data_IF_339807033323
#
_entry.id   IF_339807033323
#
_cell.length_a   1.000
_cell.length_b   1.000
_cell.length_c   1.000
_cell.angle_alpha   90.00
_cell.angle_beta   90.00
_cell.angle_gamma   90.00
#
_symmetry.space_group_name_H-M   'P 1'
#
loop_
_entity.id
_entity.type
_entity.pdbx_description
1 polymer ?
#
# COMPACT_ATOMS: atom_id res chain seq x y z
N UNK A 1 1.67 -24.46 25.04
CA UNK A 1 1.41 -23.35 25.60
C UNK A 1 -0.32 -22.58 25.31
N UNK A 2 -1.22 -23.01 25.96
CA UNK A 2 -2.37 -22.43 25.75
C UNK A 2 -2.33 -20.60 25.25
N UNK A 3 -2.70 -20.45 23.84
CA UNK A 3 -2.85 -19.66 22.95
C UNK A 3 -4.17 -18.53 23.88
N UNK A 4 -3.64 -18.04 24.64
CA UNK A 4 -4.75 -17.20 24.92
C UNK A 4 -5.10 -15.86 23.91
N UNK A 5 -6.63 -16.35 23.80
CA UNK A 5 -7.55 -15.84 22.99
C UNK A 5 -7.40 -14.47 22.72
N UNK A 6 -7.32 -14.45 21.21
CA UNK A 6 -7.05 -13.14 20.93
C UNK A 6 -8.27 -12.72 21.55
N UNK A 7 -8.99 -11.61 22.14
CA UNK A 7 -9.52 -10.63 22.37
C UNK A 7 -9.61 -9.54 21.41
N UNK A 8 -10.89 -9.75 20.69
CA UNK A 8 -11.20 -8.64 20.05
C UNK A 8 -13.52 -8.06 20.24
N UNK A 9 -13.43 -7.37 19.38
CA UNK A 9 -14.83 -6.86 19.11
C UNK A 9 -15.14 -7.25 17.86
N UNK A 10 -15.92 -7.26 17.31
CA UNK A 10 -17.15 -7.28 16.11
C UNK A 10 -18.00 -6.66 15.66
N UNK A 11 -17.61 -5.82 14.52
CA UNK A 11 -19.03 -5.38 13.72
C UNK A 11 -19.52 -6.18 13.17
N UNK A 12 -20.61 -5.46 12.65
CA UNK A 12 -21.72 -5.77 11.48
C UNK A 12 -21.24 -6.54 10.32
N UNK A 13 -19.93 -5.86 9.83
CA UNK A 13 -19.81 -6.28 8.65
C UNK A 13 -18.25 -7.31 9.20
N UNK A 14 -18.06 -8.06 10.43
CA UNK A 14 -17.52 -8.51 10.49
C UNK A 14 -16.11 -8.63 10.53
N UNK A 15 -15.63 -7.17 10.85
CA UNK A 15 -14.43 -6.63 11.07
C UNK A 15 -14.28 -6.79 12.61
N UNK A 16 -13.18 -7.12 12.80
CA UNK A 16 -12.31 -7.67 14.24
C UNK A 16 -11.39 -6.93 14.56
N UNK A 17 -11.36 -5.98 15.89
CA UNK A 17 -10.79 -5.16 16.13
C UNK A 17 -10.32 -5.95 17.63
N UNK A 18 -9.02 -6.19 17.73
CA UNK A 18 -8.47 -6.83 18.48
C UNK A 18 -8.39 -5.47 19.70
N UNK A 19 -8.49 -5.85 21.13
CA UNK A 19 -7.66 -5.03 22.55
C UNK A 19 -6.29 -4.92 22.14
N UNK A 20 -5.91 -3.52 21.99
CA UNK A 20 -4.53 -3.17 22.26
C UNK A 20 -3.92 -4.28 23.44
N UNK A 21 -3.04 -5.28 22.93
CA UNK A 21 -2.01 -5.78 24.21
C UNK A 21 -1.14 -4.73 25.25
N UNK A 22 -1.17 -4.72 26.22
CA UNK A 22 -0.70 -3.90 27.46
C UNK A 22 0.84 -3.49 26.82
N UNK A 23 0.47 -2.26 26.45
CA UNK A 23 1.85 -1.80 25.67
C UNK A 23 1.97 -0.84 26.21
N UNK A 24 3.90 -0.44 26.38
CA UNK A 24 4.25 1.16 27.34
C UNK A 24 3.97 1.72 26.06
N UNK A 25 2.66 2.40 26.31
CA UNK A 25 2.39 3.62 24.91
C UNK A 25 3.47 4.70 25.20
N UNK A 26 4.12 5.24 26.46
CA UNK A 26 4.88 6.29 26.30
C UNK A 26 6.16 6.13 25.51
N UNK A 27 6.64 4.63 25.93
CA UNK A 27 7.96 4.32 24.92
C UNK A 27 7.85 4.51 23.18
N UNK A 28 6.78 4.00 23.07
CA UNK A 28 6.30 3.85 21.03
C UNK A 28 6.19 4.91 20.94
N UNK A 29 5.05 5.94 21.94
CA UNK A 29 5.20 7.41 21.10
C UNK A 29 6.64 8.15 21.47
N UNK A 30 7.55 7.71 21.98
CA UNK A 30 8.94 8.47 22.04
C UNK A 30 10.00 7.95 21.25
N UNK A 31 9.65 6.56 20.83
CA UNK A 31 10.33 5.90 19.40
C UNK A 31 9.40 6.52 18.09
N UNK A 32 8.20 6.66 18.10
CA UNK A 32 7.45 7.62 17.12
C UNK A 32 7.97 8.73 16.99
N UNK A 33 8.64 9.40 17.34
CA UNK A 33 9.04 11.18 17.48
C UNK A 33 10.86 10.74 16.51
N UNK A 34 11.38 9.63 17.11
CA UNK A 34 12.64 9.28 16.75
C UNK A 34 12.38 8.90 15.36
N UNK A 35 11.37 8.35 14.80
CA UNK A 35 11.41 7.62 13.75
C UNK A 35 10.47 7.99 12.31
N UNK A 36 9.67 9.11 13.13
CA UNK A 36 9.32 9.49 11.93
C UNK A 36 9.40 11.44 12.07
N UNK A 37 10.16 12.04 10.85
CA UNK A 37 10.60 13.35 10.87
C UNK A 37 9.59 14.10 11.54
N UNK A 38 8.39 14.14 10.87
CA UNK A 38 7.01 14.99 11.22
C UNK A 38 6.65 15.07 12.63
N UNK A 39 6.67 14.11 13.05
CA UNK A 39 6.02 13.77 14.95
C UNK A 39 7.33 14.57 16.07
N UNK A 40 8.69 14.46 15.62
CA UNK A 40 9.29 14.66 16.20
C UNK A 40 9.36 16.02 17.48
N UNK A 41 8.34 17.13 17.22
CA UNK A 41 8.28 18.02 18.16
C UNK A 41 7.11 17.95 18.50
N UNK A 42 5.80 16.72 18.37
CA UNK A 42 4.76 17.05 18.85
C UNK A 42 4.63 16.35 20.43
N UNK A 43 3.14 17.03 20.74
CA UNK A 43 3.13 16.02 22.11
C UNK A 43 2.89 15.09 22.31
N UNK A 44 2.34 14.06 23.24
CA UNK A 44 1.98 13.07 23.25
C UNK A 44 0.61 12.91 22.70
N UNK A 45 -0.64 14.43 23.27
CA UNK A 45 -1.51 14.23 22.86
C UNK A 45 -2.04 14.71 21.32
N UNK A 46 -1.04 15.45 21.07
CA UNK A 46 -0.80 15.75 19.31
C UNK A 46 -0.89 14.63 18.57
N UNK A 47 0.14 13.69 18.98
CA UNK A 47 0.24 12.15 18.25
C UNK A 47 -0.80 11.29 18.53
N UNK A 48 -1.40 11.37 19.74
CA UNK A 48 -2.67 10.10 19.58
C UNK A 48 -3.70 10.92 18.93
N UNK A 49 -3.97 12.34 19.08
CA UNK A 49 -5.23 12.87 17.70
C UNK A 49 -5.09 12.52 16.74
N UNK A 50 -3.71 12.89 16.17
CA UNK A 50 -3.61 11.99 14.78
C UNK A 50 -3.76 10.75 14.72
N UNK A 51 -3.19 9.61 15.65
CA UNK A 51 -3.35 8.25 15.53
C UNK A 51 -5.19 7.93 15.60
N UNK A 52 -5.77 9.00 16.10
CA UNK A 52 -7.15 8.41 16.14
C UNK A 52 -7.82 9.18 14.98
N UNK A 53 -7.40 9.85 13.81
CA UNK A 53 -7.53 10.55 12.90
C UNK A 53 -7.47 9.45 11.55
N UNK A 54 -6.27 8.23 12.01
CA UNK A 54 -5.97 7.17 10.86
C UNK A 54 -6.78 6.15 11.13
N UNK A 55 -7.59 6.13 11.90
CA UNK A 55 -8.72 4.94 11.86
C UNK A 55 -8.16 3.78 13.30
N UNK A 56 -8.89 2.93 13.63
CA UNK A 56 -8.15 1.51 14.31
C UNK A 56 -7.31 0.69 13.12
N UNK A 57 -6.79 -0.14 13.99
CA UNK A 57 -5.84 -1.22 13.61
C UNK A 57 -7.15 -2.47 13.73
N UNK A 58 -7.85 -3.64 12.56
CA UNK A 58 -7.97 -4.57 12.72
C UNK A 58 -8.60 -5.61 11.63
N UNK A 59 -8.65 -6.56 11.44
CA UNK A 59 -8.54 -7.62 10.90
C UNK A 59 -9.75 -8.08 10.15
N UNK A 60 -10.30 -8.55 8.81
CA UNK A 60 -11.50 -8.65 8.37
C UNK A 60 -11.26 -10.61 7.61
N UNK A 61 -11.43 -11.33 8.26
CA UNK A 61 -12.02 -12.95 7.60
C UNK A 61 -12.55 -12.17 5.95
N UNK A 62 -11.92 -12.93 5.11
CA UNK A 62 -12.85 -12.38 4.06
C UNK A 62 -13.44 -14.30 3.65
N UNK A 63 -12.87 -15.36 3.73
CA UNK A 63 -13.20 -16.75 3.45
C UNK A 63 -12.42 -17.55 5.06
N UNK A 64 -13.11 -18.26 5.16
CA UNK A 64 -12.88 -19.39 5.84
C UNK A 64 -12.83 -20.96 5.68
N UNK A 65 -12.91 -20.86 4.51
CA UNK A 65 -12.76 -22.10 3.62
C UNK A 65 -12.60 -22.01 2.03
N UNK A 66 -11.28 -21.75 2.23
CA UNK A 66 -10.61 -21.85 0.64
C UNK A 66 -10.56 -23.02 0.30
N UNK A 67 -10.74 -23.30 -1.34
CA UNK A 67 -10.59 -24.78 -1.76
C UNK A 67 -8.78 -25.48 -1.24
N UNK A 68 -8.00 -24.82 -1.38
CA UNK A 68 -6.57 -25.24 -0.51
C UNK A 68 -5.95 -24.77 0.67
N UNK A 69 -5.66 -25.68 1.37
CA UNK A 69 -5.08 -25.06 2.85
C UNK A 69 -4.08 -24.95 3.32
N UNK A 70 -3.93 -23.31 2.11
CA UNK A 70 -3.44 -22.27 2.60
C UNK A 70 -3.74 -21.05 2.84
N UNK A 71 -3.28 -20.14 3.78
CA UNK A 71 -3.62 -18.75 4.45
C UNK A 71 -3.54 -17.76 3.33
N UNK A 72 -4.05 -16.70 2.97
CA UNK A 72 -3.53 -15.36 2.40
C UNK A 72 -4.08 -14.65 3.55
N UNK A 73 -2.77 -13.73 3.95
CA UNK A 73 -2.79 -13.01 4.96
C UNK A 73 -2.69 -11.53 4.09
N UNK A 74 -3.70 -10.57 3.44
CA UNK A 74 -3.60 -9.41 3.09
C UNK A 74 -3.52 -8.26 3.76
N UNK A 75 -1.89 -7.47 3.72
CA UNK A 75 -1.76 -6.68 4.85
C UNK A 75 -2.10 -5.15 3.91
N UNK A 76 -2.78 -4.31 5.07
CA UNK A 76 -2.93 -2.89 3.72
C UNK A 76 -2.65 -2.01 5.46
N UNK A 77 -2.94 -0.47 4.97
CA UNK A 77 -2.60 0.66 5.86
C UNK A 77 -3.96 0.76 6.31
N UNK A 78 -4.96 0.55 5.58
CA UNK A 78 -6.39 1.28 4.95
C UNK A 78 -6.63 2.53 4.17
N UNK A 79 -7.76 2.26 3.87
CA UNK A 79 -7.93 3.15 2.86
C UNK A 79 -9.49 4.15 3.12
N UNK A 80 -9.63 4.34 4.46
CA UNK A 80 -11.12 4.39 4.92
C UNK A 80 -11.94 3.59 4.35
N UNK A 81 -13.48 3.74 5.12
CA UNK A 81 -14.69 2.55 5.01
C UNK A 81 -15.11 2.26 3.89
N UNK A 82 -14.82 2.88 2.36
CA UNK A 82 -15.18 2.99 1.27
C UNK A 82 -14.10 2.03 0.40
N UNK A 83 -12.59 2.24 0.67
CA UNK A 83 -11.27 1.82 0.14
C UNK A 83 -11.59 0.39 0.82
N UNK A 84 -12.01 0.11 1.91
CA UNK A 84 -11.24 -0.56 2.54
C UNK A 84 -12.93 -2.15 2.24
N UNK A 85 -13.94 -1.26 1.96
CA UNK A 85 -14.81 -1.95 1.34
C UNK A 85 -14.68 -2.48 0.10
N UNK A 86 -13.87 -2.05 -0.89
CA UNK A 86 -13.92 -1.96 -2.52
C UNK A 86 -12.54 -2.79 -2.42
N UNK A 87 -11.50 -2.74 -1.71
CA UNK A 87 -10.49 -4.09 -1.34
C UNK A 87 -10.85 -5.14 -0.77
N UNK A 88 -11.71 -5.36 0.44
CA UNK A 88 -12.78 -6.64 0.58
C UNK A 88 -13.22 -7.06 -0.38
N UNK A 89 -13.74 -6.53 -1.55
CA UNK A 89 -15.12 -7.05 -2.34
C UNK A 89 -13.90 -7.41 -3.43
N UNK A 90 -13.04 -6.89 -4.02
CA UNK A 90 -12.02 -7.22 -4.82
C UNK A 90 -11.34 -8.61 -4.93
N UNK A 91 -11.23 -8.97 -3.63
CA UNK A 91 -10.37 -9.98 -3.20
C UNK A 91 -10.97 -11.56 -2.33
N UNK A 92 -12.42 -11.14 -3.28
CA UNK A 92 -13.55 -12.32 -2.67
C UNK A 92 -13.04 -13.88 -3.55
N UNK A 93 -12.34 -13.66 -4.54
CA UNK A 93 -12.12 -14.86 -5.32
C UNK A 93 -10.70 -15.28 -5.23
N UNK A 94 -9.72 -14.69 -4.08
CA UNK A 94 -8.79 -15.26 -3.78
C UNK A 94 -9.52 -16.29 -2.46
N UNK A 95 -10.30 -15.57 -1.71
CA UNK A 95 -11.24 -16.19 -0.55
C UNK A 95 -11.70 -17.78 -1.23
N UNK A 96 -11.96 -17.77 -2.27
CA UNK A 96 -12.70 -18.87 -2.91
C UNK A 96 -11.74 -19.76 -2.90
N UNK A 97 -10.39 -19.78 -3.10
CA UNK A 97 -9.05 -20.30 -3.34
C UNK A 97 -8.21 -20.92 -1.86
N UNK A 98 -8.51 -20.07 -1.04
CA UNK A 98 -7.26 -19.55 0.04
C UNK A 98 -7.97 -19.00 0.93
N UNK A 99 -7.69 -19.81 2.31
CA UNK A 99 -8.56 -19.45 3.65
C UNK A 99 -7.26 -17.50 3.64
N UNK A 100 -8.64 -16.41 3.52
CA UNK A 100 -8.04 -15.11 3.21
C UNK A 100 -8.74 -13.94 3.63
N UNK A 101 -7.71 -13.21 5.12
CA UNK A 101 -7.93 -12.40 5.77
C UNK A 101 -7.33 -11.09 5.34
N UNK A 102 -7.74 -10.18 5.46
CA UNK A 102 -7.55 -8.41 5.40
C UNK A 102 -6.81 -8.56 6.90
N UNK A 103 -5.48 -7.84 7.04
CA UNK A 103 -5.22 -7.05 8.11
C UNK A 103 -5.00 -5.78 8.12
N UNK A 104 -5.69 -4.68 8.89
CA UNK A 104 -5.83 -3.83 8.03
C UNK A 104 -5.15 -2.83 9.30
N UNK A 105 -3.94 -1.95 9.00
CA UNK A 105 -3.37 -1.28 9.86
C UNK A 105 -2.05 -0.65 9.57
N UNK A 106 -1.53 0.57 9.70
CA UNK A 106 -0.09 0.97 9.61
C UNK A 106 0.86 0.14 11.04
N UNK A 107 0.28 -0.64 11.69
CA UNK A 107 1.18 -1.38 13.07
C UNK A 107 1.69 -0.04 14.10
N UNK A 108 1.65 1.35 13.68
CA UNK A 108 2.85 1.93 14.18
C UNK A 108 3.38 1.74 15.52
N UNK A 109 1.98 1.24 16.61
CA UNK A 109 2.33 1.22 17.81
C UNK A 109 1.55 -0.59 18.38
N UNK A 110 1.11 -1.21 17.96
CA UNK A 110 0.40 -2.33 18.22
C UNK A 110 0.87 -3.42 16.37
N UNK A 111 0.90 -4.45 17.03
CA UNK A 111 1.08 -5.96 15.89
C UNK A 111 -0.28 -6.76 16.54
N UNK A 112 -1.31 -6.41 17.12
CA UNK A 112 -2.60 -7.01 17.71
C UNK A 112 -3.27 -7.56 16.56
N UNK A 113 -3.76 -6.88 15.57
CA UNK A 113 -4.37 -7.23 14.35
C UNK A 113 -3.41 -8.14 13.62
N UNK A 114 -2.38 -8.10 13.35
CA UNK A 114 -1.56 -9.24 12.46
C UNK A 114 -1.64 -10.51 13.45
N UNK A 115 -1.09 -10.23 14.57
CA UNK A 115 -0.68 -11.37 15.66
C UNK A 115 -2.37 -12.47 15.62
N UNK A 116 -3.01 -11.23 15.70
CA UNK A 116 -4.77 -11.94 15.76
C UNK A 116 -5.16 -12.61 14.51
N UNK A 117 -5.20 -12.42 13.25
CA UNK A 117 -5.07 -12.74 11.88
C UNK A 117 -4.27 -14.54 11.54
N UNK A 118 -2.76 -14.53 12.25
CA UNK A 118 -1.71 -15.16 11.99
C UNK A 118 -2.86 -16.14 12.77
N UNK A 119 -2.46 -16.27 14.14
CA UNK A 119 -3.12 -16.68 15.10
C UNK A 119 -4.56 -17.42 14.71
N UNK A 120 -5.61 -16.92 14.18
CA UNK A 120 -6.85 -17.71 13.66
C UNK A 120 -7.05 -18.57 12.57
N UNK A 121 -5.60 -18.36 11.51
CA UNK A 121 -5.10 -19.18 10.48
C UNK A 121 -4.87 -19.95 10.97
N UNK A 122 -3.57 -20.11 11.73
CA UNK A 122 -3.27 -21.81 12.61
C UNK A 122 -4.36 -22.35 13.04
N UNK A 123 -4.92 -22.01 14.30
CA UNK A 123 -6.08 -22.79 14.78
C UNK A 123 -7.26 -23.21 13.68
N UNK A 124 -6.79 -22.72 12.26
CA UNK A 124 -8.01 -23.29 11.21
C UNK A 124 -7.04 -24.29 10.79
N UNK A 125 -5.82 -24.84 11.05
CA UNK A 125 -5.24 -26.04 10.25
C UNK A 125 -4.79 -25.57 9.06
N UNK A 126 -4.33 -24.05 8.83
CA UNK A 126 -3.84 -23.52 7.41
C UNK A 126 -2.16 -24.28 7.45
N UNK A 127 -1.71 -24.89 6.34
CA UNK A 127 -0.36 -25.70 6.57
C UNK A 127 0.80 -24.10 6.02
N UNK A 128 0.42 -22.99 5.20
CA UNK A 128 1.16 -22.31 5.16
C UNK A 128 0.45 -20.81 5.07
N UNK A 129 0.83 -19.91 5.15
CA UNK A 129 0.39 -18.46 5.17
C UNK A 129 1.23 -17.44 4.57
N UNK A 130 0.67 -16.84 3.65
CA UNK A 130 1.29 -15.54 2.32
C UNK A 130 0.66 -14.36 2.53
N UNK A 131 1.77 -13.61 2.93
CA UNK A 131 1.43 -12.49 3.64
C UNK A 131 1.59 -11.60 2.46
N UNK A 132 0.66 -11.02 1.96
CA UNK A 132 0.82 -10.04 0.77
C UNK A 132 0.98 -8.16 1.06
N UNK A 133 2.00 -8.28 0.79
CA UNK A 133 1.73 -6.34 1.22
C UNK A 133 1.11 -5.77 0.53
N UNK A 134 0.33 -5.33 0.74
CA UNK A 134 -0.01 -3.99 -0.24
C UNK A 134 0.52 -2.77 0.34
N UNK A 135 1.35 -2.77 -0.76
CA UNK A 135 2.43 -1.62 -1.25
C UNK A 135 2.86 -1.86 -2.39
N UNK A 136 3.26 -0.63 -3.24
CA UNK A 136 3.96 -0.60 -4.46
C UNK A 136 5.57 -1.41 -4.32
N UNK A 137 6.11 -0.83 -3.68
CA UNK A 137 7.31 -1.62 -3.02
C UNK A 137 7.61 -1.95 -1.66
N UNK A 138 8.69 -2.51 -1.85
CA UNK A 138 9.00 -3.15 -0.47
C UNK A 138 10.37 -1.91 0.20
N UNK A 139 10.81 -0.82 -0.24
CA UNK A 139 11.31 -0.09 0.28
C UNK A 139 10.54 0.90 0.61
N UNK A 140 10.09 1.03 1.84
CA UNK A 140 9.00 2.04 2.65
C UNK A 140 9.24 1.58 4.19
N UNK A 141 9.26 2.35 5.05
CA UNK A 141 9.03 2.03 6.65
C UNK A 141 7.72 1.02 7.06
N UNK A 142 6.73 1.20 6.15
CA UNK A 142 5.09 0.34 6.50
C UNK A 142 5.65 -1.17 6.11
N UNK A 143 6.04 -1.53 4.63
CA UNK A 143 6.84 -2.94 4.64
C UNK A 143 7.73 -3.14 5.72
N UNK A 144 8.56 -2.18 5.94
CA UNK A 144 9.77 -2.66 7.01
C UNK A 144 9.71 -3.07 8.28
N UNK A 145 8.21 -2.14 8.69
CA UNK A 145 7.66 -2.29 9.98
C UNK A 145 6.45 -3.99 10.27
N UNK A 146 6.21 -4.28 9.17
CA UNK A 146 5.81 -5.46 8.91
C UNK A 146 6.75 -6.73 8.90
N UNK A 147 7.84 -6.57 8.74
CA UNK A 147 8.94 -7.10 8.06
C UNK A 147 9.10 -7.46 9.62
N UNK A 148 9.43 -6.60 10.25
CA UNK A 148 9.94 -6.80 11.57
C UNK A 148 8.81 -7.38 12.92
N UNK A 149 7.96 -7.00 12.33
CA UNK A 149 6.86 -7.47 13.18
C UNK A 149 6.48 -9.22 12.75
N UNK A 150 6.87 -9.78 11.72
CA UNK A 150 6.98 -11.35 11.32
C UNK A 150 9.11 -11.66 11.30
N UNK A 151 9.38 -11.02 11.98
CA UNK A 151 10.71 -11.20 12.63
C UNK A 151 11.93 -11.23 11.22
N UNK A 152 11.68 -10.86 10.09
CA UNK A 152 12.29 -10.86 9.45
C UNK A 152 13.09 -9.33 8.66
N UNK A 153 12.83 -8.66 9.85
CA UNK A 153 13.81 -7.11 9.88
C UNK A 153 14.29 -7.11 11.39
N UNK A 154 15.23 -6.89 11.56
CA UNK A 154 15.76 -6.54 13.15
C UNK A 154 15.10 -5.67 13.41
N UNK A 155 15.43 -4.12 13.61
CA UNK A 155 15.04 -2.71 13.75
C UNK A 155 13.14 -2.92 13.04
N UNK A 156 12.86 -1.86 13.96
CA UNK A 156 11.78 -1.43 13.62
C UNK A 156 11.49 -0.03 12.97
N UNK A 157 10.43 0.21 12.11
CA UNK A 157 10.57 1.51 11.27
C UNK A 157 9.50 2.21 11.84
N UNK A 158 8.99 2.37 12.76
CA UNK A 158 7.83 2.95 13.42
C UNK A 158 8.09 2.95 15.45
N UNK A 159 7.45 2.44 15.54
CA UNK A 159 7.80 1.25 17.15
C UNK A 159 7.96 0.07 17.54
N UNK A 160 8.67 -0.42 18.43
CA UNK A 160 9.08 -1.62 18.67
C UNK A 160 7.52 -2.19 19.43
N UNK A 161 7.12 -3.07 18.45
CA UNK A 161 5.83 -3.86 18.36
C UNK A 161 6.20 -5.73 18.93
N UNK A 162 4.93 -6.18 19.31
CA UNK A 162 5.13 -7.44 19.61
C UNK A 162 5.54 -8.48 18.10
N UNK A 163 6.17 -9.44 18.24
CA UNK A 163 6.90 -10.32 16.76
C UNK A 163 6.32 -11.28 16.81
N UNK A 164 6.12 -11.99 16.17
CA UNK A 164 5.45 -13.32 15.69
C UNK A 164 6.95 -13.92 14.84
N UNK A 165 7.06 -15.10 15.07
CA UNK A 165 8.16 -16.49 14.09
C UNK A 165 7.59 -17.25 14.08
N UNK A 166 7.26 -17.68 13.31
CA UNK A 166 6.48 -19.19 12.56
C UNK A 166 7.11 -19.46 11.31
N UNK A 167 7.57 -20.64 10.80
CA UNK A 167 7.79 -21.02 9.65
C UNK A 167 6.80 -21.29 9.09
N UNK A 168 5.80 -21.22 8.95
CA UNK A 168 4.82 -21.33 8.40
C UNK A 168 4.39 -20.19 7.48
N UNK A 169 5.17 -18.81 7.71
CA UNK A 169 4.67 -17.41 7.13
C UNK A 169 5.98 -17.67 6.09
N UNK A 170 5.07 -17.02 5.09
CA UNK A 170 6.10 -16.42 4.02
C UNK A 170 5.42 -14.77 3.58
N UNK A 171 6.42 -14.13 3.70
CA UNK A 171 6.40 -12.53 3.29
C UNK A 171 6.91 -12.60 1.65
N UNK A 172 5.31 -12.53 1.28
CA UNK A 172 5.80 -11.98 -0.42
C UNK A 172 5.97 -10.91 -0.56
N UNK A 173 7.01 -10.24 -2.17
CA UNK A 173 7.37 -9.22 -2.37
C UNK A 173 5.94 -8.42 -2.88
N UNK A 174 5.99 -7.06 -2.39
CA UNK A 174 4.72 -6.23 -2.88
C UNK A 174 5.07 -6.49 -4.59
N UNK A 175 3.83 -5.76 -5.33
CA UNK A 175 3.39 -6.14 -6.66
C UNK A 175 4.88 -4.98 -7.70
N UNK A 176 5.76 -3.96 -6.66
CA UNK A 176 7.05 -3.84 -7.81
C UNK A 176 7.07 -3.28 -9.37
N UNK A 177 7.56 -3.89 -9.81
CA UNK A 177 7.28 -3.01 -11.57
C UNK A 177 6.81 -4.45 -12.16
N UNK A 178 6.00 -5.48 -11.32
CA UNK A 178 5.99 -6.74 -11.96
C UNK A 178 4.95 -6.67 -13.72
N UNK A 179 5.02 -7.91 -14.53
CA UNK A 179 4.29 -7.53 -15.65
C UNK A 179 2.47 -6.95 -15.54
N UNK A 180 1.95 -7.87 -13.65
CA UNK A 180 0.79 -7.44 -13.77
C UNK A 180 0.01 -5.70 -13.54
N UNK A 181 1.58 -5.18 -12.65
CA UNK A 181 1.55 -3.43 -12.47
C UNK A 181 1.71 -3.01 -14.10
N UNK A 182 2.78 -3.03 -15.13
CA UNK A 182 2.73 -2.64 -16.22
C UNK A 182 1.59 -2.74 -16.59
N UNK A 183 0.95 -3.69 -17.05
CA UNK A 183 -0.51 -3.79 -17.93
C UNK A 183 -1.56 -3.27 -16.92
N UNK A 184 -1.40 -3.11 -15.60
CA UNK A 184 -2.88 -2.37 -14.91
C UNK A 184 -2.46 -0.39 -15.68
N UNK A 185 -1.40 -0.47 -15.23
CA UNK A 185 -0.57 1.40 -15.72
C UNK A 185 -1.53 1.44 -17.32
N UNK A 186 -0.91 0.28 -18.22
CA UNK A 186 -1.31 0.39 -20.03
C UNK A 186 -2.83 0.64 -20.40
N UNK A 187 -3.95 -0.21 -19.24
CA UNK A 187 -4.82 -0.10 -19.47
C UNK A 187 -6.17 0.94 -18.99
N UNK A 188 -5.32 1.61 -17.86
CA UNK A 188 -5.28 3.05 -17.43
C UNK A 188 -4.87 3.70 -18.42
N UNK A 189 -4.12 3.80 -18.52
CA UNK A 189 -3.64 5.05 -19.80
C UNK A 189 -4.31 5.51 -21.13
N UNK A 190 -4.60 3.58 -21.55
CA UNK A 190 -5.81 3.68 -22.91
C UNK A 190 -7.00 4.06 -22.22
N UNK A 191 -7.28 4.10 -21.17
CA UNK A 191 -9.18 4.52 -20.71
C UNK A 191 -9.14 5.79 -20.74
N UNK A 192 -7.70 6.51 -20.83
CA UNK A 192 -7.96 8.21 -21.02
C UNK A 192 -7.14 9.16 -22.14
N UNK A 193 -6.08 7.75 -22.56
CA UNK A 193 -5.49 8.04 -24.05
C UNK A 193 -6.58 8.52 -24.84
N UNK A 194 -6.52 8.89 -26.16
CA UNK A 194 -7.13 9.43 -27.56
C UNK A 194 -6.33 9.84 -28.65
N UNK A 195 -5.05 10.35 -28.19
CA UNK A 195 -3.95 10.42 -29.67
C UNK A 195 -2.83 10.34 -28.77
N UNK A 196 -2.08 8.89 -28.63
CA UNK A 196 -1.09 9.10 -28.14
C UNK A 196 0.09 9.07 -28.66
N UNK A 197 -0.08 9.36 -29.93
CA UNK A 197 1.37 10.35 -30.81
C UNK A 197 1.20 11.33 -30.11
N UNK A 198 0.44 12.31 -29.74
CA UNK A 198 0.58 13.67 -29.18
C UNK A 198 0.39 13.89 -27.82
N UNK A 199 0.67 12.93 -26.83
CA UNK A 199 0.01 12.86 -25.16
C UNK A 199 1.49 12.70 -24.62
N UNK A 200 1.75 12.83 -23.60
CA UNK A 200 2.85 12.97 -22.61
C UNK A 200 1.94 12.41 -21.60
N UNK A 201 2.36 11.15 -20.98
CA UNK A 201 2.06 10.39 -19.66
C UNK A 201 3.32 10.56 -18.45
N UNK A 202 2.23 10.85 -17.35
CA UNK A 202 3.10 11.03 -16.04
C UNK A 202 2.21 9.64 -15.26
N UNK A 203 3.55 9.01 -14.65
CA UNK A 203 2.94 8.06 -13.71
C UNK A 203 3.35 8.52 -12.45
N UNK A 204 1.87 8.94 -11.52
CA UNK A 204 1.64 9.48 -10.10
C UNK A 204 2.20 9.00 -8.56
N UNK A 205 3.06 8.99 -7.76
CA UNK A 205 2.56 8.11 -6.78
C UNK A 205 2.93 8.96 -5.78
N UNK A 206 2.48 7.97 -4.35
CA UNK A 206 2.84 8.93 -3.46
C UNK A 206 4.20 9.41 -2.99
N UNK A 207 5.53 7.74 -2.97
CA UNK A 207 6.70 8.24 -2.55
C UNK A 207 6.99 7.75 -1.32
N UNK A 208 8.31 6.99 -0.66
CA UNK A 208 8.66 6.78 0.53
C UNK A 208 9.03 8.39 0.90
N UNK A 209 8.99 8.53 2.56
CA UNK A 209 9.81 9.37 3.10
C UNK A 209 11.09 9.61 2.76
N UNK A 210 12.10 8.60 2.70
CA UNK A 210 13.58 8.65 2.36
C UNK A 210 13.46 8.61 1.24
N UNK A 211 15.04 9.84 1.08
CA UNK A 211 15.22 9.90 -0.50
C UNK A 211 15.74 8.45 -1.30
N UNK A 212 16.67 7.85 -0.78
CA UNK A 212 17.42 6.56 -1.13
C UNK A 212 16.31 5.78 -1.53
N UNK A 213 15.32 5.14 -0.33
CA UNK A 213 13.79 4.88 -1.28
C UNK A 213 13.38 4.80 -2.35
N UNK A 214 12.75 6.71 -1.90
CA UNK A 214 12.00 7.32 -3.16
C UNK A 214 12.38 6.96 -4.43
N UNK A 215 13.98 7.41 -4.71
CA UNK A 215 15.06 6.63 -6.00
C UNK A 215 14.52 5.50 -6.16
N UNK A 216 14.74 4.38 -5.73
CA UNK A 216 14.20 3.29 -5.68
C UNK A 216 12.91 3.28 -6.50
N UNK A 217 11.77 3.64 -5.76
CA UNK A 217 10.55 3.49 -6.30
C UNK A 217 10.42 4.18 -7.83
N UNK A 218 11.37 5.40 -7.96
CA UNK A 218 11.35 5.98 -9.16
C UNK A 218 11.54 5.29 -10.23
N UNK A 219 12.94 4.43 -10.11
CA UNK A 219 13.30 3.29 -10.80
C UNK A 219 12.41 2.46 -11.34
N UNK A 220 11.73 1.81 -9.89
CA UNK A 220 10.52 0.40 -10.64
C UNK A 220 9.12 1.28 -11.50
N UNK A 221 9.10 2.61 -11.24
CA UNK A 221 7.62 3.22 -12.13
C UNK A 221 8.77 3.83 -13.51
N UNK A 222 10.21 4.10 -13.84
CA UNK A 222 10.06 4.44 -14.72
C UNK A 222 10.50 3.17 -15.73
N UNK A 223 10.47 1.72 -14.94
CA UNK A 223 10.51 0.67 -15.74
C UNK A 223 9.00 -0.17 -16.12
N UNK A 224 8.19 0.71 -16.02
CA UNK A 224 6.56 0.65 -15.87
C UNK A 224 6.46 1.23 -17.45
N UNK A 225 7.15 2.89 -17.02
CA UNK A 225 7.59 3.64 -18.01
C UNK A 225 8.00 3.38 -19.58
N UNK A 226 9.02 2.60 -19.03
CA UNK A 226 9.52 1.64 -20.15
C UNK A 226 8.76 0.48 -21.03
N UNK A 227 7.57 -0.08 -20.48
CA UNK A 227 6.74 -0.78 -20.73
C UNK A 227 6.07 -0.28 -21.25
N UNK A 228 5.22 0.95 -21.34
CA UNK A 228 4.24 1.62 -22.10
C UNK A 228 4.70 2.11 -23.44
N UNK A 229 5.84 3.06 -23.49
CA UNK A 229 6.75 3.05 -24.58
C UNK A 229 6.62 1.77 -25.33
N UNK A 230 7.29 0.82 -24.87
CA UNK A 230 7.10 -0.86 -26.04
C UNK A 230 5.50 -1.04 -26.50
N UNK A 231 4.38 -0.16 -25.90
CA UNK A 231 3.40 -0.96 -25.92
C UNK A 231 2.37 0.02 -26.20
N UNK A 232 3.02 1.28 -26.69
CA UNK A 232 1.43 2.19 -26.95
C UNK A 232 2.58 3.24 -27.89
N UNK A 233 1.77 4.62 -28.46
CA UNK A 233 2.50 5.25 -28.84
C UNK A 233 2.87 6.42 -28.18
N UNK A 234 2.49 6.26 -27.27
CA UNK A 234 2.81 6.85 -26.13
C UNK A 234 4.57 7.36 -26.28
N UNK A 235 5.49 8.54 -26.25
CA UNK A 235 6.78 8.19 -26.23
C UNK A 235 7.79 9.04 -25.19
N UNK A 236 6.66 9.92 -24.65
CA UNK A 236 7.08 10.70 -23.21
C UNK A 236 6.50 10.04 -21.94
N UNK A 237 7.12 9.18 -21.25
CA UNK A 237 6.51 8.88 -19.93
C UNK A 237 7.58 9.23 -19.02
N UNK A 238 7.53 9.82 -17.66
CA UNK A 238 7.86 10.58 -17.04
C UNK A 238 6.99 9.75 -15.25
N UNK A 239 7.76 9.46 -14.63
CA UNK A 239 7.49 9.18 -13.43
C UNK A 239 7.92 10.45 -12.03
N UNK A 240 6.86 10.21 -11.17
CA UNK A 240 7.03 11.11 -10.23
C UNK A 240 6.65 10.60 -9.18
N UNK A 241 6.80 11.13 -7.64
CA UNK A 241 6.56 10.65 -6.46
C UNK A 241 6.34 12.36 -5.89
N UNK A 242 5.24 12.47 -5.49
CA UNK A 242 4.87 13.45 -4.89
C UNK A 242 5.84 13.60 -2.86
N UNK A 243 6.03 12.53 -2.47
CA UNK A 243 6.31 12.16 -1.26
C UNK A 243 5.71 13.18 -0.06
N UNK A 244 4.52 12.64 0.15
CA UNK A 244 3.40 13.54 0.86
C UNK A 244 3.60 13.73 2.38
N UNK A 245 4.49 12.63 2.97
CA UNK A 245 4.56 12.46 4.09
C UNK A 245 6.22 12.88 4.65
N UNK A 246 6.86 13.41 3.65
CA UNK A 246 8.45 13.92 3.35
C UNK A 246 7.99 15.40 4.00
N UNK A 247 9.08 15.85 4.69
CA UNK A 247 9.16 17.24 4.90
C UNK A 247 8.91 18.38 3.93
N UNK A 248 7.92 19.59 4.06
CA UNK A 248 7.40 20.14 3.23
C UNK A 248 8.26 20.91 2.18
N UNK A 249 9.59 21.30 2.01
CA UNK A 249 10.13 21.54 1.44
C UNK A 249 10.49 20.25 0.07
N UNK A 250 10.57 19.36 0.55
CA UNK A 250 10.95 18.11 -0.27
C UNK A 250 9.62 18.21 -1.52
N UNK A 251 8.48 17.56 -0.53
CA UNK A 251 7.03 17.72 -1.02
C UNK A 251 7.09 18.72 -2.41
N UNK A 252 7.30 20.05 -1.62
CA UNK A 252 7.37 21.55 -2.52
C UNK A 252 8.22 21.45 -4.10
N UNK A 253 9.37 21.37 -3.56
CA UNK A 253 9.89 20.74 -5.07
C UNK A 253 9.35 19.89 -5.77
N UNK A 254 9.56 18.60 -5.11
CA UNK A 254 8.56 17.69 -6.00
C UNK A 254 7.14 17.97 -7.05
N UNK A 255 6.68 19.23 -6.27
CA UNK A 255 5.33 19.62 -7.06
C UNK A 255 5.97 20.58 -8.38
N UNK A 256 7.25 21.30 -7.96
CA UNK A 256 7.71 22.42 -8.73
C UNK A 256 8.48 21.53 -9.77
N UNK A 257 8.81 20.12 -10.07
CA UNK A 257 9.53 19.72 -10.92
C UNK A 257 8.26 19.10 -11.91
N UNK A 258 6.96 18.64 -11.00
CA UNK A 258 5.92 18.12 -12.07
C UNK A 258 5.29 18.95 -12.61
N UNK A 259 4.94 20.18 -12.19
CA UNK A 259 4.39 21.45 -13.17
C UNK A 259 5.24 22.16 -13.86
N UNK A 260 6.73 22.00 -14.02
CA UNK A 260 7.35 22.40 -15.13
C UNK A 260 7.25 21.68 -15.97
N UNK A 261 7.61 20.09 -15.84
CA UNK A 261 7.18 18.85 -16.81
C UNK A 261 6.05 19.35 -17.71
N UNK A 262 4.74 19.81 -16.92
CA UNK A 262 3.75 19.49 -17.29
C UNK A 262 3.50 21.05 -18.09
N UNK A 263 4.00 21.94 -17.92
CA UNK A 263 4.56 23.30 -18.34
C UNK A 263 4.63 23.11 -19.52
N UNK A 264 5.97 22.77 -19.96
CA UNK A 264 6.78 22.95 -21.00
C UNK A 264 5.48 21.36 -22.07
N UNK A 265 5.62 20.74 -21.85
CA UNK A 265 4.58 19.58 -22.06
C UNK A 265 3.53 20.45 -22.73
N UNK A 266 2.64 21.06 -22.06
CA UNK A 266 1.78 22.02 -22.81
C UNK A 266 2.14 22.98 -23.69
N UNK A 267 3.36 23.49 -23.60
CA UNK A 267 4.25 25.06 -24.54
C UNK A 267 3.97 23.85 -25.87
N UNK A 268 4.96 22.27 -25.51
CA UNK A 268 5.53 21.60 -26.76
C UNK A 268 3.99 21.17 -27.43
N UNK A 269 2.80 21.59 -27.29
CA UNK A 269 1.35 21.18 -27.79
C UNK A 269 1.00 19.40 -27.35
N UNK A 270 2.10 19.45 -26.68
CA UNK A 270 1.22 17.79 -25.78
C UNK A 270 0.32 17.65 -25.14
N UNK A 271 -0.87 17.03 -25.22
CA UNK A 271 -2.01 16.49 -23.99
C UNK A 271 -1.26 15.39 -23.00
N UNK A 272 -1.43 16.39 -21.90
CA UNK A 272 -0.88 15.83 -20.91
C UNK A 272 -1.96 14.25 -20.26
N UNK A 273 -1.32 13.25 -19.51
CA UNK A 273 -2.21 12.29 -19.39
C UNK A 273 -1.64 12.12 -17.70
N UNK A 274 -2.02 11.78 -16.61
CA UNK A 274 -1.29 11.54 -15.58
C UNK A 274 -2.39 9.98 -15.17
N UNK A 275 -1.67 9.17 -14.72
CA UNK A 275 -2.20 7.58 -14.03
C UNK A 275 -1.32 7.63 -12.66
N UNK A 276 -2.48 7.31 -11.48
CA UNK A 276 -1.92 6.82 -10.29
C UNK A 276 -1.32 5.66 -10.29
N UNK A 277 -0.03 5.18 -10.07
CA UNK A 277 0.60 4.01 -9.00
C UNK A 277 0.42 4.03 -7.72
N UNK A 278 -0.57 3.93 -7.19
CA UNK A 278 -1.16 3.87 -6.26
C UNK A 278 -2.08 2.60 -5.52
N UNK A 279 -2.21 1.86 -4.71
CA UNK A 279 -2.66 0.79 -4.22
C UNK A 279 -4.21 1.32 -4.36
N UNK A 280 -4.76 2.32 -3.72
CA UNK A 280 -6.15 2.69 -3.77
C UNK A 280 -6.23 3.79 -4.67
N UNK A 281 -7.24 3.84 -5.16
CA UNK A 281 -8.17 5.36 -5.93
C UNK A 281 -8.04 6.18 -5.29
N UNK A 282 -8.57 5.71 -3.79
CA UNK A 282 -9.36 6.72 -2.67
C UNK A 282 -8.78 7.27 -2.05
N UNK A 283 -8.64 8.96 -2.04
CA UNK A 283 -8.13 10.11 -0.82
C UNK A 283 -6.91 10.97 -1.76
N UNK A 284 -6.39 10.84 -2.90
CA UNK A 284 -5.18 11.44 -3.46
C UNK A 284 -6.45 12.54 -4.33
N UNK A 285 -7.34 12.35 -5.42
CA UNK A 285 -8.18 12.67 -6.14
C UNK A 285 -7.83 14.47 -6.07
N UNK A 286 -8.75 14.81 -4.90
CA UNK A 286 -8.81 15.93 -4.22
C UNK A 286 -7.53 16.98 -3.97
N UNK A 287 -6.28 16.38 -3.66
CA UNK A 287 -5.46 17.06 -3.54
C UNK A 287 -4.45 17.13 -4.51
N UNK A 288 -4.49 15.97 -5.58
CA UNK A 288 -3.82 16.27 -7.13
C UNK A 288 -4.42 17.20 -7.86
N UNK A 289 -5.83 17.37 -7.53
CA UNK A 289 -6.98 18.51 -7.81
C UNK A 289 -6.68 19.86 -7.48
N UNK A 290 -6.38 19.99 -6.63
CA UNK A 290 -5.83 21.32 -5.73
C UNK A 290 -4.33 21.35 -6.35
N UNK A 291 -3.48 20.75 -6.12
CA UNK A 291 -2.01 21.03 -6.55
C UNK A 291 -1.97 20.95 -7.76
N UNK A 292 -2.38 20.38 -8.73
CA UNK A 292 -2.36 21.09 -10.15
C UNK A 292 -3.82 22.06 -10.44
N UNK A 293 -4.48 22.86 -9.57
CA UNK A 293 -5.34 23.75 -10.38
C UNK A 293 -4.49 24.62 -11.75
N UNK A 294 -5.18 24.64 -12.34
CA UNK A 294 -5.08 26.07 -13.56
C UNK A 294 -4.32 25.03 -14.74
N UNK A 295 -3.74 23.97 -14.41
CA UNK A 295 -3.09 23.21 -15.48
C UNK A 295 -4.12 22.35 -16.43
N UNK A 296 -3.96 22.27 -17.42
CA UNK A 296 -5.02 21.32 -18.23
C UNK A 296 -3.87 19.58 -18.21
N UNK A 297 -4.90 19.14 -17.94
CA UNK A 297 -4.46 17.12 -17.75
C UNK A 297 -5.55 16.77 -18.02
N UNK A 298 -5.49 15.66 -18.03
CA UNK A 298 -6.92 14.39 -18.09
C UNK A 298 -5.65 13.23 -16.77
N UNK A 299 -6.92 12.75 -15.92
CA UNK A 299 -5.96 11.96 -14.72
C UNK A 299 -7.18 10.70 -14.40
N UNK A 300 -6.60 9.80 -14.20
CA UNK A 300 -7.26 8.50 -14.22
C UNK A 300 -6.81 8.33 -12.85
N UNK A 301 -8.35 8.47 -12.01
CA UNK A 301 -7.74 8.04 -9.93
C UNK A 301 -8.11 6.82 -9.77
N UNK A 302 -7.56 5.61 -10.33
CA UNK A 302 -8.05 3.97 -10.53
C UNK A 302 -6.94 3.70 -9.68
N UNK A 303 -6.86 3.19 -8.38
CA UNK A 303 -5.93 2.23 -8.11
C UNK A 303 -5.40 0.75 -8.50
N UNK A 304 -4.50 0.17 -7.83
CA UNK A 304 -4.34 -1.21 -8.06
C UNK A 304 -4.79 -1.86 -7.40
N UNK A 305 -5.21 -1.75 -6.07
CA UNK A 305 -6.02 -2.79 -5.92
C UNK A 305 -7.56 -3.14 -6.34
N UNK A 306 -8.51 -2.74 -7.31
CA UNK A 306 -9.09 -2.62 -7.78
C UNK A 306 -9.21 -3.29 -9.02
N UNK A 307 -8.31 -3.96 -9.60
CA UNK A 307 -7.99 -4.09 -11.01
C UNK A 307 -7.57 -5.49 -11.05
N UNK A 308 -8.44 -6.02 -11.65
CA UNK A 308 -8.67 -7.73 -11.90
C UNK A 308 -7.16 -8.04 -11.87
N UNK A 309 -5.99 -7.71 -13.05
CA UNK A 309 -5.18 -8.06 -13.26
C UNK A 309 -4.25 -7.55 -11.23
N UNK A 310 -4.15 -7.40 -10.26
CA UNK A 310 -4.24 -6.90 -9.16
C UNK A 310 -3.77 -8.52 -8.56
N UNK A 311 -5.71 -8.95 -8.47
CA UNK A 311 -5.88 -10.09 -8.25
C UNK A 311 -5.32 -11.41 -8.18
N UNK A 312 -4.90 -11.22 -9.82
CA UNK A 312 -4.36 -12.20 -10.86
C UNK A 312 -2.70 -12.49 -9.87
N UNK A 313 -1.82 -11.30 -9.84
CA UNK A 313 -0.93 -11.28 -9.49
C UNK A 313 -0.98 -11.67 -8.41
N UNK A 314 -1.66 -11.36 -7.10
CA UNK A 314 -1.83 -12.25 -5.54
C UNK A 314 -1.74 -13.73 -5.83
N UNK A 315 -3.04 -14.33 -6.75
CA UNK A 315 -2.93 -15.46 -6.72
C UNK A 315 -1.90 -16.35 -7.88
N UNK A 316 -0.99 -15.59 -8.17
CA UNK A 316 0.39 -16.11 -9.20
C UNK A 316 1.08 -16.17 -8.53
N UNK A 317 1.24 -15.30 -7.36
CA UNK A 317 2.74 -14.99 -6.35
C UNK A 317 2.56 -16.02 -5.61
N UNK A 318 1.07 -16.57 -4.88
CA UNK A 318 1.01 -17.42 -4.35
C UNK A 318 1.09 -18.69 -4.64
N UNK A 319 0.70 -19.06 -5.78
CA UNK A 319 1.15 -20.16 -6.56
C UNK A 319 2.76 -20.75 -6.75
N UNK A 320 3.52 -19.30 -7.30
CA UNK A 320 4.51 -19.78 -7.16
C UNK A 320 5.88 -20.25 -6.27
N UNK A 321 5.57 -20.22 -5.02
CA UNK A 321 5.77 -20.39 -3.77
C UNK A 321 4.97 -21.52 -3.38
N UNK A 322 4.15 -22.71 -3.57
CA UNK A 322 3.71 -23.76 -3.41
C UNK A 322 4.35 -24.97 -4.53
N UNK A 323 4.47 -24.89 -5.88
CA UNK A 323 5.15 -25.22 -6.47
C UNK A 323 6.91 -25.70 -6.34
#
# INVERSE_FOLDING_TARGET
MEMDHCEYTQDEMGKKYPKMMHHMMDKSLNQLRMSIPTLKNMSNDQIMGMMRMMGPNYFWPVSNQGSQNYGVLIMAHGYGPVGDLDLFNSVQSVGELYQTTLSMGMSMMTSSHVICSVNEMIDKDVEKIFVVPVSSTAHNTLVRQWNYIFNLEEQFAYSEVERIANERIVMLEPINDDIYAKKIILEYTNEISSDPANEVLIIIAHGPIDQADNEIELRLMNNIGEYIKKHSSIQTVESFTLQDDAPKTIRDQNLKRIKAFMNASNEDGKRILMVSNLMSGKGIQKKIEEDFEGIDYTFNPKGLLTHPYYIDWIKESVANHTE
#
